data_IF_543053273022
#
_entry.id   IF_543053273022
#
_cell.length_a   1.000
_cell.length_b   1.000
_cell.length_c   1.000
_cell.angle_alpha   90.00
_cell.angle_beta   90.00
_cell.angle_gamma   90.00
#
_symmetry.space_group_name_H-M   'P 1'
#
loop_
_entity.id
_entity.type
_entity.pdbx_description
1 polymer ?
#
# COMPACT_ATOMS: atom_id res chain seq x y z
N UNK A 1 10.46 46.06 0.49
CA UNK A 1 9.63 44.78 -0.13
C UNK A 1 10.52 43.87 -0.89
N UNK A 2 10.36 42.20 -0.44
CA UNK A 2 10.96 41.52 -0.87
C UNK A 2 10.69 41.07 -2.24
N UNK A 3 11.87 40.40 -3.35
CA UNK A 3 11.43 39.89 -4.16
C UNK A 3 10.55 38.89 -4.82
N UNK A 4 10.37 38.32 -3.45
CA UNK A 4 9.46 36.60 -3.78
C UNK A 4 8.09 37.29 -3.69
N UNK A 5 7.50 38.48 -3.24
CA UNK A 5 6.17 39.28 -3.05
C UNK A 5 5.77 39.16 -4.75
N UNK A 6 6.84 39.21 -5.84
CA UNK A 6 6.17 39.62 -7.45
C UNK A 6 6.12 38.49 -8.07
N UNK A 7 6.79 37.25 -7.70
CA UNK A 7 6.45 36.21 -8.48
C UNK A 7 5.40 35.19 -8.21
N UNK A 8 4.78 35.39 -7.28
CA UNK A 8 3.74 34.21 -6.71
C UNK A 8 2.25 35.65 -6.70
N UNK A 9 1.86 35.80 -8.10
CA UNK A 9 0.57 36.38 -7.91
C UNK A 9 -0.47 35.24 -7.76
N UNK A 10 -0.58 35.09 -6.35
CA UNK A 10 -2.07 34.25 -6.11
C UNK A 10 -3.00 35.06 -5.98
N UNK A 11 -3.52 35.17 -6.97
CA UNK A 11 -5.32 35.09 -7.28
C UNK A 11 -5.76 34.82 -5.73
N UNK A 12 -6.05 35.20 -4.78
CA UNK A 12 -7.18 34.80 -3.78
C UNK A 12 -8.31 33.84 -4.32
N UNK A 13 -7.98 32.27 -4.30
CA UNK A 13 -8.93 31.40 -4.76
C UNK A 13 -10.58 31.97 -3.88
N UNK A 14 -11.30 32.48 -5.00
CA UNK A 14 -12.76 32.77 -4.05
C UNK A 14 -12.80 31.39 -3.35
N UNK A 15 -13.38 31.92 -2.04
CA UNK A 15 -13.27 30.61 -1.57
C UNK A 15 -14.99 30.18 -2.15
N UNK A 16 -15.15 29.17 -2.16
CA UNK A 16 -16.15 28.08 -3.12
C UNK A 16 -17.47 28.16 -2.04
N UNK A 17 -17.98 29.26 -1.59
CA UNK A 17 -19.18 29.31 -0.42
C UNK A 17 -19.86 28.85 -0.83
N UNK A 18 -20.58 28.43 -2.15
CA UNK A 18 -21.85 27.95 -2.50
C UNK A 18 -22.12 26.33 -2.60
N UNK A 19 -21.94 26.04 -1.72
CA UNK A 19 -22.02 24.18 -1.45
C UNK A 19 -23.46 24.09 -1.57
N UNK A 20 -24.57 23.50 -2.91
CA UNK A 20 -25.48 23.33 -2.61
C UNK A 20 -26.09 22.29 -1.85
N UNK A 21 -26.67 22.29 -1.11
CA UNK A 21 -27.27 21.34 -0.08
C UNK A 21 -27.86 20.54 -0.47
N UNK A 22 -27.40 19.26 -0.72
CA UNK A 22 -27.96 18.28 -1.61
C UNK A 22 -28.17 17.02 -0.86
N UNK A 23 -29.16 17.78 0.73
CA UNK A 23 -29.71 16.42 1.09
C UNK A 23 -28.92 16.03 1.92
N UNK A 24 -27.27 15.72 2.34
CA UNK A 24 -26.49 14.71 2.69
C UNK A 24 -26.70 14.88 4.41
N UNK A 25 -26.54 14.05 5.39
CA UNK A 25 -26.61 14.53 6.78
C UNK A 25 -24.58 15.04 6.73
N UNK A 26 -24.03 14.36 6.23
CA UNK A 26 -22.20 15.20 6.28
C UNK A 26 -22.14 16.23 4.90
N UNK A 27 -20.73 16.46 5.40
CA UNK A 27 -20.21 17.29 4.58
C UNK A 27 -19.75 16.93 3.52
N UNK A 28 -19.56 16.66 2.15
CA UNK A 28 -19.78 15.73 1.05
C UNK A 28 -18.07 16.72 0.62
N UNK A 29 -17.11 16.42 1.14
CA UNK A 29 -15.77 16.37 0.43
C UNK A 29 -15.55 16.39 -0.98
N UNK A 30 -15.97 15.22 -1.59
CA UNK A 30 -16.08 14.40 -3.41
C UNK A 30 -17.35 14.30 -3.44
N UNK A 31 -17.75 14.15 -4.50
CA UNK A 31 -18.78 13.53 -4.88
C UNK A 31 -19.11 12.59 -4.62
N UNK A 32 -19.82 11.67 -4.29
CA UNK A 32 -20.36 9.95 -3.87
C UNK A 32 -20.23 9.64 -5.48
N UNK A 33 -19.65 10.09 -6.46
CA UNK A 33 -19.17 9.14 -8.09
C UNK A 33 -18.00 7.60 -7.76
N UNK A 34 -18.25 6.94 -8.22
CA UNK A 34 -17.73 5.95 -8.43
C UNK A 34 -16.33 6.34 -9.30
N UNK A 35 -15.58 6.21 -9.62
CA UNK A 35 -14.39 6.47 -10.65
C UNK A 35 -13.94 5.46 -11.33
N UNK A 36 -13.34 5.37 -12.68
CA UNK A 36 -13.02 4.43 -13.54
C UNK A 36 -11.74 3.74 -13.60
N UNK A 37 -10.82 3.98 -12.56
CA UNK A 37 -9.96 3.40 -11.98
C UNK A 37 -9.42 3.31 -10.51
N UNK A 38 -8.81 2.37 -9.71
CA UNK A 38 -8.66 1.65 -8.88
C UNK A 38 -7.50 2.03 -8.42
N UNK A 39 -6.72 2.24 -6.91
CA UNK A 39 -5.21 2.59 -7.03
C UNK A 39 -4.95 1.41 -6.12
N UNK A 40 -3.91 0.81 -6.08
CA UNK A 40 -2.99 -0.46 -6.09
C UNK A 40 -2.93 -0.09 -4.62
N UNK A 41 -2.99 -1.17 -3.42
CA UNK A 41 -2.86 -1.04 -2.35
C UNK A 41 -1.49 -2.10 -2.63
N UNK A 42 -0.38 -1.35 -2.03
CA UNK A 42 0.94 -2.17 -1.55
C UNK A 42 0.70 -2.99 0.25
N UNK A 43 0.91 -4.06 0.07
CA UNK A 43 0.11 -4.77 1.23
C UNK A 43 2.02 -5.09 1.97
N UNK A 44 2.39 -3.92 2.83
CA UNK A 44 3.09 -4.14 3.36
C UNK A 44 2.67 -5.13 4.95
N UNK A 45 3.34 -6.30 4.62
CA UNK A 45 3.15 -6.77 5.62
C UNK A 45 3.94 -6.33 7.01
N UNK A 46 2.88 -5.74 8.38
CA UNK A 46 3.12 -5.21 9.53
C UNK A 46 4.28 -6.15 10.11
N UNK A 47 4.16 -7.34 9.85
CA UNK A 47 5.13 -7.99 10.84
C UNK A 47 6.71 -8.10 10.11
N UNK A 48 7.42 -8.35 10.99
CA UNK A 48 8.62 -8.88 10.81
C UNK A 48 8.63 -10.35 10.23
N UNK A 49 9.65 -10.51 9.45
CA UNK A 49 9.60 -12.18 8.96
C UNK A 49 10.84 -12.60 10.31
N UNK A 50 10.60 -13.99 11.13
CA UNK A 50 11.79 -14.53 11.53
C UNK A 50 12.02 -14.20 12.81
N UNK A 51 10.83 -13.41 13.37
CA UNK A 51 10.96 -12.74 14.92
C UNK A 51 10.99 -14.08 15.80
N UNK A 52 10.31 -15.21 15.51
CA UNK A 52 10.42 -15.99 16.82
C UNK A 52 11.70 -16.88 16.78
N UNK A 53 12.59 -17.04 15.78
CA UNK A 53 13.75 -17.73 15.37
C UNK A 53 14.96 -16.59 15.74
N UNK A 54 14.71 -15.19 15.85
CA UNK A 54 15.37 -14.33 16.37
C UNK A 54 15.36 -14.15 17.77
N UNK A 55 14.33 -14.45 18.64
CA UNK A 55 13.96 -14.74 20.02
C UNK A 55 15.33 -15.58 20.35
N UNK A 56 14.96 -16.99 19.98
CA UNK A 56 15.83 -17.99 20.37
C UNK A 56 16.69 -17.95 20.24
N UNK A 57 17.47 -17.15 19.13
CA UNK A 57 19.05 -16.86 19.11
C UNK A 57 19.47 -16.26 20.33
N UNK A 58 18.76 -15.02 20.26
CA UNK A 58 19.16 -13.87 21.39
C UNK A 58 18.90 -14.28 22.83
N UNK A 59 17.61 -15.54 23.14
CA UNK A 59 17.93 -15.80 24.44
C UNK A 59 19.07 -17.08 24.86
N UNK A 60 19.97 -17.49 23.62
CA UNK A 60 21.04 -18.16 23.69
C UNK A 60 22.27 -17.67 23.97
N UNK A 61 22.02 -16.50 23.19
CA UNK A 61 23.32 -15.58 23.52
C UNK A 61 23.18 -14.72 24.54
N UNK A 62 21.97 -14.77 25.48
CA UNK A 62 22.44 -14.37 26.77
C UNK A 62 22.46 -15.19 27.41
N UNK A 63 22.43 -16.56 27.41
CA UNK A 63 22.77 -17.49 28.44
C UNK A 63 24.85 -17.86 28.56
N UNK A 64 24.82 -17.75 27.31
CA UNK A 64 26.03 -18.02 27.07
C UNK A 64 27.17 -16.72 26.70
N UNK A 65 26.83 -15.61 27.56
CA UNK A 65 27.85 -14.38 26.89
C UNK A 65 28.21 -13.94 25.48
N UNK A 66 26.89 -14.00 24.69
CA UNK A 66 27.10 -14.10 22.81
C UNK A 66 28.29 -15.09 22.64
N UNK A 67 28.77 -16.32 23.33
CA UNK A 67 29.44 -16.92 22.32
C UNK A 67 28.64 -17.78 21.06
N UNK A 68 28.94 -17.40 19.99
CA UNK A 68 28.28 -17.82 19.04
C UNK A 68 28.64 -19.21 18.43
N UNK A 69 29.73 -19.75 18.73
CA UNK A 69 30.50 -21.41 18.66
C UNK A 69 29.49 -22.26 19.73
N UNK A 70 28.97 -21.72 20.42
CA UNK A 70 27.74 -22.87 21.19
C UNK A 70 26.12 -22.64 20.53
N UNK A 71 26.25 -21.52 19.88
CA UNK A 71 24.63 -21.02 19.49
C UNK A 71 24.66 -20.88 18.01
N UNK A 72 25.49 -21.70 17.66
CA UNK A 72 25.62 -21.99 15.93
C UNK A 72 24.40 -22.87 15.58
N UNK A 73 23.35 -23.45 16.39
CA UNK A 73 22.18 -24.33 15.98
C UNK A 73 21.37 -23.43 15.95
N UNK A 74 20.63 -22.29 17.02
CA UNK A 74 19.76 -21.42 16.69
C UNK A 74 20.30 -20.34 15.98
N UNK A 75 21.48 -20.07 15.22
CA UNK A 75 21.81 -19.42 14.42
C UNK A 75 21.72 -19.57 13.16
N UNK A 76 22.03 -21.08 12.77
CA UNK A 76 21.65 -21.80 11.69
C UNK A 76 19.72 -21.67 11.13
N UNK A 77 18.79 -21.64 12.03
CA UNK A 77 17.70 -21.95 12.16
C UNK A 77 17.42 -20.42 11.62
N UNK A 78 17.70 -19.53 12.22
CA UNK A 78 17.38 -18.00 11.96
C UNK A 78 17.76 -18.30 10.33
N UNK A 79 19.19 -18.13 9.81
CA UNK A 79 19.66 -18.05 8.77
C UNK A 79 18.47 -18.95 7.68
N UNK A 80 18.16 -19.95 7.77
CA UNK A 80 17.05 -20.16 7.03
C UNK A 80 16.29 -19.80 6.66
N UNK A 81 15.65 -19.79 8.09
CA UNK A 81 13.75 -18.87 8.11
C UNK A 81 14.55 -17.30 7.20
N UNK A 82 15.49 -16.74 7.37
CA UNK A 82 15.95 -15.20 6.36
C UNK A 82 15.95 -15.33 4.85
N UNK A 83 16.64 -16.70 4.77
CA UNK A 83 16.62 -16.98 3.36
C UNK A 83 15.21 -17.76 2.59
N UNK A 84 14.81 -18.21 3.09
CA UNK A 84 13.12 -18.66 2.70
C UNK A 84 12.17 -17.05 2.92
N UNK A 85 12.20 -16.80 3.66
CA UNK A 85 11.54 -15.00 3.35
C UNK A 85 12.09 -14.37 2.51
N UNK A 86 13.64 -14.20 2.33
CA UNK A 86 13.81 -13.13 1.21
C UNK A 86 13.59 -13.63 -0.37
N UNK A 87 13.49 -15.52 -0.43
CA UNK A 87 12.80 -16.31 -1.32
C UNK A 87 11.20 -15.59 -2.10
N UNK A 88 10.44 -16.13 -0.55
CA UNK A 88 9.00 -15.55 -0.94
C UNK A 88 8.95 -14.11 -1.31
N UNK A 89 10.17 -13.34 -0.69
CA UNK A 89 9.53 -11.91 -1.14
C UNK A 89 9.68 -11.08 -2.49
N UNK A 90 10.84 -12.04 -2.91
CA UNK A 90 11.23 -12.33 -4.28
C UNK A 90 9.99 -12.06 -5.09
N UNK A 91 9.48 -13.55 -5.25
CA UNK A 91 8.57 -14.19 -6.01
C UNK A 91 7.21 -13.38 -5.56
N UNK A 92 6.93 -13.00 -4.28
CA UNK A 92 5.49 -11.98 -4.53
C UNK A 92 6.00 -10.45 -4.95
N UNK A 93 7.44 -10.35 -5.42
CA UNK A 93 7.08 -8.92 -6.76
C UNK A 93 7.71 -9.42 -7.44
N UNK A 94 7.86 -10.33 -7.69
CA UNK A 94 8.08 -10.73 -9.35
C UNK A 94 6.69 -11.20 -10.07
N UNK A 95 5.23 -11.67 -9.09
CA UNK A 95 3.71 -11.51 -9.69
C UNK A 95 3.22 -10.33 -9.53
N UNK A 96 3.78 -9.55 -8.56
CA UNK A 96 2.69 -8.53 -8.64
C UNK A 96 3.16 -7.04 -9.51
N UNK A 97 4.88 -7.52 -10.11
CA UNK A 97 4.97 -6.90 -11.23
C UNK A 97 4.45 -7.53 -12.68
N UNK A 98 4.62 -8.76 -13.23
CA UNK A 98 3.34 -9.37 -14.13
C UNK A 98 1.98 -9.24 -13.56
N UNK A 99 1.38 -8.69 -12.67
CA UNK A 99 0.10 -7.95 -12.31
C UNK A 99 -0.50 -9.93 -12.26
N UNK A 100 -0.50 -10.38 -11.89
CA UNK A 100 -0.90 -11.64 -11.37
C UNK A 100 -1.11 -11.49 -9.82
N UNK A 101 -2.71 -12.37 -9.63
CA UNK A 101 -3.55 -12.23 -8.16
C UNK A 101 -2.47 -12.74 -7.41
N UNK A 102 -2.38 -12.65 -5.65
CA UNK A 102 -1.23 -13.35 -5.15
C UNK A 102 -2.08 -14.57 -4.94
N UNK A 103 -1.07 -15.54 -4.62
CA UNK A 103 -1.27 -16.99 -3.82
C UNK A 103 -2.71 -17.58 -2.80
N UNK A 104 -3.67 -18.03 -3.18
CA UNK A 104 -4.43 -17.88 -2.31
C UNK A 104 -5.77 -16.69 -2.23
N UNK A 105 -5.56 -15.81 -2.99
CA UNK A 105 -6.36 -14.21 -2.80
C UNK A 105 -7.85 -14.74 -3.91
N UNK A 106 -9.14 -14.59 -3.31
CA UNK A 106 -10.08 -14.53 -4.35
C UNK A 106 -10.05 -13.03 -5.27
N UNK A 107 -8.97 -11.85 -4.97
CA UNK A 107 -9.22 -10.60 -5.10
C UNK A 107 -7.99 -10.43 -6.68
N UNK A 108 -8.48 -9.43 -7.18
CA UNK A 108 -8.04 -9.42 -8.82
C UNK A 108 -7.06 -8.47 -8.33
N UNK A 109 -5.91 -7.84 -9.03
CA UNK A 109 -4.97 -7.11 -8.92
C UNK A 109 -5.33 -6.24 -9.42
N UNK A 110 -4.56 -4.28 -9.32
CA UNK A 110 -5.78 -3.58 -9.49
C UNK A 110 -5.51 -3.31 -10.89
N UNK A 111 -4.54 -3.49 -11.56
CA UNK A 111 -3.98 -3.42 -13.02
C UNK A 111 -5.19 -4.39 -14.04
N UNK A 112 -5.36 -5.35 -13.30
CA UNK A 112 -6.29 -6.04 -14.44
C UNK A 112 -7.96 -5.27 -14.02
N UNK A 113 -8.36 -5.20 -12.89
CA UNK A 113 -9.36 -4.60 -12.82
C UNK A 113 -9.68 -2.53 -13.10
N UNK A 114 -8.28 -2.65 -13.47
CA UNK A 114 -8.35 -1.39 -14.47
C UNK A 114 -8.27 -1.49 -15.72
N UNK A 115 -7.86 -2.72 -16.23
CA UNK A 115 -7.91 -2.77 -17.75
C UNK A 115 -9.38 -3.06 -18.25
N UNK A 116 -10.00 -3.85 -17.00
CA UNK A 116 -12.10 -4.10 -17.52
C UNK A 116 -12.32 -2.95 -17.14
N UNK A 117 -12.39 -1.88 -15.72
CA UNK A 117 -13.10 -0.49 -16.07
C UNK A 117 -12.61 0.36 -17.08
N UNK A 118 -11.77 0.07 -17.81
CA UNK A 118 -11.38 0.97 -18.86
C UNK A 118 -12.48 0.67 -20.14
N UNK A 119 -12.73 -0.71 -20.56
CA UNK A 119 -13.74 -1.32 -21.13
C UNK A 119 -14.86 -0.63 -20.89
N UNK A 120 -15.48 -0.41 -19.63
CA UNK A 120 -16.75 -0.19 -18.90
C UNK A 120 -16.60 1.03 -18.15
N UNK A 121 -16.51 2.16 -19.05
CA UNK A 121 -16.41 3.43 -17.81
C UNK A 121 -17.75 3.53 -17.32
N UNK A 122 -17.56 4.36 -15.98
CA UNK A 122 -18.46 4.62 -15.66
C UNK A 122 -19.47 5.75 -16.07
N UNK A 123 -20.81 6.04 -16.21
CA UNK A 123 -21.51 6.99 -16.97
C UNK A 123 -21.16 8.23 -16.11
N UNK A 124 -20.36 8.78 -16.65
CA UNK A 124 -20.43 10.79 -16.38
C UNK A 124 -21.60 11.13 -16.40
N UNK A 125 -21.83 12.71 -15.72
CA UNK A 125 -23.12 12.81 -15.13
C UNK A 125 -23.61 13.24 -16.47
N UNK A 126 -22.60 13.91 -16.94
CA UNK A 126 -22.77 14.39 -18.48
C UNK A 126 -23.29 13.65 -19.47
N UNK A 127 -24.16 12.76 -19.40
CA UNK A 127 -24.82 11.42 -20.25
C UNK A 127 -26.15 11.50 -19.43
N UNK A 128 -26.38 11.76 -18.27
CA UNK A 128 -27.95 11.67 -17.96
C UNK A 128 -28.49 13.27 -18.27
N UNK A 129 -28.89 12.86 -19.59
CA UNK A 129 -29.70 14.06 -20.65
C UNK A 129 -31.24 13.60 -19.85
N UNK A 130 -32.11 14.13 -18.83
CA UNK A 130 -33.13 14.63 -18.86
C UNK A 130 -33.90 15.71 -20.14
#
# INVERSE_FOLDING_TARGET
>A
MKLTDVYFKTCPVKKFTNYRNLGYKYKVVRIPALKDSVTSRQHNTEEAPCVNEMTRMMDCWKRTDFNQAICGKEASVFMACMAAAEAEAKVSKERADKGLPNKGSSLLPSNQVNQLLAKYPQPTKSNFKD
#
